data_IF_307911525956
#
_entry.id   IF_307911525956
#
_cell.length_a   1.000
_cell.length_b   1.000
_cell.length_c   1.000
_cell.angle_alpha   90.00
_cell.angle_beta   90.00
_cell.angle_gamma   90.00
#
_symmetry.space_group_name_H-M   'P 1'
#
loop_
_entity.id
_entity.type
_entity.pdbx_description
1 polymer ?
#
# COMPACT_ATOMS: atom_id res chain seq x y z
N UNK A 1 -3.24 -9.16 1.99
CA UNK A 1 -2.75 -10.55 2.03
C UNK A 1 -1.63 -11.16 0.86
N UNK A 2 -0.58 -10.68 1.57
CA UNK A 2 0.45 -10.77 0.05
C UNK A 2 1.94 -10.80 1.41
N UNK A 3 1.97 -11.68 2.53
CA UNK A 3 3.20 -11.74 3.20
C UNK A 3 4.00 -13.19 3.44
N UNK A 4 3.30 -14.29 2.81
CA UNK A 4 4.16 -15.20 2.39
C UNK A 4 5.63 -15.20 1.79
N UNK A 5 5.84 -14.88 0.84
CA UNK A 5 7.17 -14.74 -0.25
C UNK A 5 8.10 -13.60 0.05
N UNK A 6 8.48 -13.92 1.21
CA UNK A 6 9.58 -13.12 1.61
C UNK A 6 10.75 -14.16 2.03
N UNK A 7 10.42 -15.44 2.28
CA UNK A 7 11.28 -16.26 3.01
C UNK A 7 12.18 -17.40 2.35
N UNK A 8 11.28 -17.52 0.74
CA UNK A 8 11.93 -19.02 0.38
C UNK A 8 12.81 -18.35 -1.26
N UNK A 9 13.74 -18.80 -1.16
CA UNK A 9 14.43 -18.01 -2.76
C UNK A 9 13.93 -19.58 -3.23
N UNK A 10 13.22 -19.01 -4.67
CA UNK A 10 12.63 -19.91 -5.70
C UNK A 10 11.46 -20.78 -5.24
N UNK A 11 10.30 -20.08 -5.33
CA UNK A 11 9.20 -20.81 -5.31
C UNK A 11 8.12 -21.06 -6.48
N UNK A 12 8.36 -22.41 -6.77
CA UNK A 12 7.60 -22.99 -8.04
C UNK A 12 6.11 -22.52 -8.88
N UNK A 13 5.60 -22.53 -9.72
CA UNK A 13 4.70 -22.39 -10.10
C UNK A 13 3.09 -22.99 -9.27
N UNK A 14 3.31 -24.16 -9.33
CA UNK A 14 2.28 -25.08 -8.33
C UNK A 14 2.53 -24.45 -6.64
N UNK A 15 3.74 -24.17 -6.51
CA UNK A 15 3.12 -23.72 -4.75
C UNK A 15 2.93 -22.45 -4.51
N UNK A 16 3.32 -21.65 -5.86
CA UNK A 16 2.84 -20.02 -5.78
C UNK A 16 0.91 -20.10 -5.69
N UNK A 17 0.94 -21.23 -6.90
CA UNK A 17 -0.92 -21.25 -6.87
C UNK A 17 -1.08 -21.75 -5.76
N UNK A 18 -0.69 -23.00 -5.06
CA UNK A 18 -1.68 -23.26 -3.64
C UNK A 18 -1.34 -21.73 -2.64
N UNK A 19 -0.70 -20.83 -2.75
CA UNK A 19 -0.50 -19.49 -1.96
C UNK A 19 -1.47 -18.58 -2.05
N UNK A 20 -2.11 -18.40 -3.44
CA UNK A 20 -2.26 -17.57 -4.06
C UNK A 20 -4.37 -18.33 -4.38
N UNK A 21 -4.68 -18.50 -3.08
CA UNK A 21 -5.98 -18.30 -2.98
C UNK A 21 -7.12 -17.24 -3.50
N UNK A 22 -7.33 -17.11 -4.21
CA UNK A 22 -8.18 -16.50 -5.51
C UNK A 22 -8.03 -16.26 -7.00
N UNK A 23 -7.98 -17.30 -7.29
CA UNK A 23 -9.03 -17.47 -8.68
C UNK A 23 -9.12 -19.04 -9.44
N UNK A 24 -10.59 -19.20 -9.70
CA UNK A 24 -11.15 -20.50 -10.30
C UNK A 24 -10.60 -21.45 -11.14
N UNK A 25 -8.78 -20.36 -11.44
CA UNK A 25 -8.48 -21.11 -13.22
C UNK A 25 -7.28 -21.48 -12.70
N UNK A 26 -6.67 -22.04 -13.92
CA UNK A 26 -5.09 -22.33 -13.59
C UNK A 26 -4.27 -21.32 -13.23
N UNK A 27 -3.30 -21.62 -12.45
CA UNK A 27 -2.56 -20.56 -12.00
C UNK A 27 -1.41 -20.30 -13.00
N UNK A 28 -1.19 -20.76 -13.97
CA UNK A 28 -0.22 -20.44 -14.92
C UNK A 28 -0.90 -19.38 -15.62
N UNK A 29 -1.58 -19.26 -16.15
CA UNK A 29 -2.18 -18.04 -16.12
C UNK A 29 -2.39 -16.67 -15.82
N UNK A 30 -2.51 -16.76 -15.04
CA UNK A 30 -2.38 -15.69 -13.88
C UNK A 30 -0.93 -15.41 -13.74
N UNK A 31 -0.31 -16.14 -13.90
CA UNK A 31 1.35 -16.23 -13.65
C UNK A 31 2.36 -15.55 -14.84
N UNK A 32 1.74 -15.65 -16.15
CA UNK A 32 1.42 -15.60 -17.78
C UNK A 32 1.29 -14.20 -17.57
N UNK A 33 0.22 -13.63 -16.83
CA UNK A 33 -0.41 -12.16 -17.43
C UNK A 33 0.35 -11.24 -15.97
N UNK A 34 0.80 -11.77 -15.15
CA UNK A 34 2.06 -11.07 -14.34
C UNK A 34 3.45 -10.83 -15.19
N UNK A 35 3.49 -11.92 -15.72
CA UNK A 35 4.88 -12.01 -16.57
C UNK A 35 4.62 -10.69 -17.43
N UNK A 36 3.71 -10.91 -18.64
CA UNK A 36 3.48 -10.18 -19.51
C UNK A 36 2.88 -8.77 -19.15
N UNK A 37 2.59 -8.22 -17.88
CA UNK A 37 2.00 -6.97 -17.21
C UNK A 37 3.37 -6.56 -16.83
N UNK A 38 4.67 -7.11 -17.04
CA UNK A 38 5.97 -6.61 -16.19
C UNK A 38 5.93 -6.62 -14.87
N UNK A 39 5.45 -7.31 -13.82
CA UNK A 39 5.12 -7.44 -12.52
C UNK A 39 5.82 -8.78 -12.02
N UNK A 40 6.42 -9.57 -12.86
CA UNK A 40 6.92 -10.83 -12.82
C UNK A 40 8.13 -10.80 -13.79
N UNK A 41 9.12 -11.20 -13.29
CA UNK A 41 10.43 -11.99 -14.25
C UNK A 41 10.46 -13.19 -14.11
N UNK A 42 10.75 -13.66 -15.20
CA UNK A 42 10.24 -15.49 -15.97
C UNK A 42 11.82 -15.98 -15.70
N UNK A 43 12.58 -16.68 -14.55
CA UNK A 43 13.55 -16.57 -14.86
C UNK A 43 13.78 -18.21 -15.31
N UNK A 44 14.58 -18.58 -16.34
CA UNK A 44 14.87 -19.83 -16.72
C UNK A 44 15.70 -20.89 -15.61
N UNK A 45 16.01 -22.24 -15.13
CA UNK A 45 16.50 -22.32 -14.35
C UNK A 45 17.29 -24.00 -15.41
N UNK A 46 18.57 -23.93 -15.61
CA UNK A 46 19.59 -24.62 -16.50
C UNK A 46 19.55 -25.76 -16.76
N UNK A 47 18.31 -26.63 -15.75
CA UNK A 47 18.57 -28.16 -15.65
C UNK A 47 17.21 -28.63 -15.03
N UNK A 48 16.17 -27.26 -15.09
CA UNK A 48 14.56 -28.24 -14.57
C UNK A 48 13.95 -26.80 -15.71
N UNK A 49 12.40 -27.50 -16.07
CA UNK A 49 11.56 -26.31 -16.93
C UNK A 49 10.63 -25.68 -15.92
N UNK A 50 11.02 -25.68 -14.28
CA UNK A 50 10.09 -25.32 -13.87
C UNK A 50 11.01 -23.20 -12.96
N UNK A 51 10.28 -22.37 -13.93
CA UNK A 51 11.08 -21.26 -13.74
C UNK A 51 10.65 -20.37 -12.36
N UNK A 52 11.15 -19.46 -12.17
CA UNK A 52 11.52 -19.05 -10.99
C UNK A 52 11.37 -17.64 -11.13
N UNK A 53 10.79 -16.99 -9.93
CA UNK A 53 10.09 -15.42 -10.60
C UNK A 53 10.90 -14.49 -9.63
N UNK A 54 11.93 -14.41 -9.49
CA UNK A 54 12.76 -13.22 -9.43
C UNK A 54 11.97 -11.59 -9.46
N UNK A 55 12.14 -10.39 -8.48
CA UNK A 55 11.20 -9.46 -8.91
C UNK A 55 9.77 -9.54 -8.59
N UNK A 56 9.42 -9.12 -7.03
CA UNK A 56 8.18 -9.01 -6.05
C UNK A 56 8.48 -7.54 -5.66
N UNK A 57 8.62 -6.74 -6.00
CA UNK A 57 8.28 -5.13 -6.01
C UNK A 57 8.10 -4.17 -6.62
N UNK A 58 6.98 -3.91 -6.54
CA UNK A 58 6.43 -2.68 -7.70
C UNK A 58 6.47 -1.61 -8.14
N UNK A 59 6.78 -1.82 -9.28
CA UNK A 59 7.65 -0.10 -10.12
C UNK A 59 6.94 0.79 -10.05
N UNK A 60 6.75 1.73 -9.03
CA UNK A 60 6.03 2.67 -8.71
C UNK A 60 6.13 3.78 -9.64
N UNK A 61 5.29 4.41 -10.45
CA UNK A 61 5.22 5.22 -10.67
C UNK A 61 4.97 6.75 -10.74
N UNK A 62 5.18 6.73 -9.63
CA UNK A 62 4.50 8.56 -8.77
C UNK A 62 6.03 8.79 -8.13
N UNK A 63 7.35 8.11 -8.40
CA UNK A 63 8.82 8.19 -8.16
C UNK A 63 8.57 9.81 -8.21
N UNK A 64 9.49 10.60 -6.82
CA UNK A 64 10.02 11.90 -6.75
C UNK A 64 9.04 12.45 -6.32
N UNK A 65 7.60 11.88 -6.15
CA UNK A 65 6.60 12.94 -5.69
C UNK A 65 6.28 12.59 -4.10
N UNK A 66 5.78 13.85 -3.46
CA UNK A 66 5.55 13.70 -2.13
C UNK A 66 4.31 13.54 -1.75
N UNK A 67 3.53 13.28 -0.99
CA UNK A 67 1.94 13.58 -0.70
C UNK A 67 1.54 14.06 0.80
N UNK A 68 0.73 15.12 1.09
CA UNK A 68 -0.33 15.04 2.26
C UNK A 68 -1.37 14.60 2.67
N UNK A 69 -1.52 13.53 3.25
CA UNK A 69 -2.78 13.17 3.43
C UNK A 69 -3.51 13.44 4.64
N UNK A 70 -4.32 14.76 4.30
CA UNK A 70 -5.94 14.98 5.40
C UNK A 70 -7.19 14.15 4.87
N UNK A 71 -7.18 13.43 6.43
CA UNK A 71 -8.53 12.27 6.53
C UNK A 71 -9.08 12.37 7.88
N UNK A 72 -10.36 12.14 8.08
CA UNK A 72 -11.30 12.28 9.04
C UNK A 72 -12.01 11.24 9.46
N UNK A 73 -11.92 11.26 10.84
CA UNK A 73 -13.00 9.85 11.53
C UNK A 73 -13.56 10.27 12.35
N UNK A 74 -14.56 9.41 12.25
CA UNK A 74 -15.59 9.44 14.00
C UNK A 74 -15.04 8.76 15.19
N UNK A 75 -14.07 8.06 14.95
CA UNK A 75 -13.60 7.19 15.91
C UNK A 75 -12.76 8.27 17.11
N UNK A 76 -12.45 8.15 18.51
CA UNK A 76 -11.74 9.22 19.28
C UNK A 76 -10.11 8.67 18.59
N UNK A 77 -9.36 9.61 18.70
CA UNK A 77 -7.67 9.21 17.99
C UNK A 77 -6.87 8.64 19.04
N UNK A 78 -7.33 8.64 20.61
CA UNK A 78 -6.75 7.50 21.47
C UNK A 78 -7.38 5.71 21.19
N UNK A 79 -8.45 5.60 20.66
CA UNK A 79 -8.81 4.26 20.05
C UNK A 79 -8.42 3.78 18.78
N UNK A 80 -8.25 4.54 18.07
CA UNK A 80 -7.58 4.52 16.19
C UNK A 80 -5.83 3.84 16.81
N UNK A 81 -5.75 4.85 17.87
CA UNK A 81 -3.71 3.88 17.97
C UNK A 81 -3.69 3.12 18.99
N UNK A 82 -4.71 2.60 19.85
CA UNK A 82 -4.49 1.98 21.06
C UNK A 82 -4.91 0.20 20.80
N UNK A 83 -6.27 0.47 20.06
CA UNK A 83 -6.90 -0.63 19.87
C UNK A 83 -6.75 -1.03 18.06
N UNK A 84 -7.08 -0.30 16.91
CA UNK A 84 -7.10 -0.44 15.60
C UNK A 84 -5.46 -0.15 14.84
N UNK A 85 -4.59 -0.11 15.86
CA UNK A 85 -2.96 0.39 15.56
C UNK A 85 -2.90 0.92 14.35
N UNK A 86 -3.77 1.90 13.77
CA UNK A 86 -3.65 2.77 12.82
C UNK A 86 -3.63 1.97 11.33
N UNK A 87 -4.91 1.02 11.25
CA UNK A 87 -4.52 0.22 10.32
C UNK A 87 -4.89 0.63 8.86
N UNK A 88 -5.96 2.01 9.39
CA UNK A 88 -6.32 3.30 7.95
C UNK A 88 -5.24 3.70 7.43
N UNK A 89 -3.98 3.75 8.55
CA UNK A 89 -2.58 4.85 7.98
C UNK A 89 -1.81 4.31 7.60
N UNK A 90 -2.19 2.67 7.94
CA UNK A 90 -1.24 1.85 7.63
C UNK A 90 -1.18 1.32 5.60
N UNK A 91 -2.58 0.96 5.40
CA UNK A 91 -3.09 0.62 3.97
C UNK A 91 -3.17 2.16 3.51
N UNK A 92 -3.31 3.21 3.56
CA UNK A 92 -3.32 4.17 3.11
C UNK A 92 -1.67 4.76 2.47
N UNK A 93 -0.02 4.55 3.69
CA UNK A 93 0.68 4.98 3.46
C UNK A 93 1.39 4.08 2.95
N UNK A 94 1.26 2.75 3.17
CA UNK A 94 2.09 1.30 2.61
C UNK A 94 1.60 0.64 1.33
N UNK A 95 0.59 0.57 1.40
CA UNK A 95 -0.21 0.01 0.33
C UNK A 95 -0.46 0.74 -1.03
N UNK A 96 -0.96 1.59 -0.89
CA UNK A 96 -1.22 2.57 -1.72
C UNK A 96 -0.56 3.47 -2.23
N UNK A 97 0.07 4.68 -1.11
CA UNK A 97 1.37 5.57 -1.89
C UNK A 97 2.81 5.46 -2.43
N UNK A 98 3.09 4.41 -0.97
CA UNK A 98 4.70 3.99 -1.19
C UNK A 98 4.73 2.90 -2.29
N UNK A 99 3.43 1.89 -2.49
CA UNK A 99 3.72 1.15 -3.79
C UNK A 99 3.21 1.79 -4.83
N UNK A 100 2.61 2.59 -5.16
CA UNK A 100 2.71 3.95 -6.10
C UNK A 100 4.17 4.42 -6.29
N UNK A 101 4.96 4.17 -5.46
CA UNK A 101 6.57 4.90 -5.33
C UNK A 101 6.50 6.44 -4.68
N UNK A 102 5.30 6.94 -3.82
CA UNK A 102 5.52 8.51 -3.27
C UNK A 102 5.47 7.80 -1.53
N UNK A 103 7.06 8.66 -1.35
CA UNK A 103 7.87 8.47 -0.18
C UNK A 103 7.56 9.20 1.29
N UNK A 104 7.56 10.41 0.78
CA UNK A 104 7.73 10.97 1.68
C UNK A 104 5.91 11.51 1.55
N UNK A 105 5.19 11.06 2.93
CA UNK A 105 3.81 10.91 2.89
C UNK A 105 3.48 11.70 4.35
N UNK A 106 3.21 13.00 4.64
CA UNK A 106 3.16 13.46 5.99
C UNK A 106 1.64 13.39 5.98
N UNK A 107 0.99 13.18 7.39
CA UNK A 107 -0.31 12.91 7.33
C UNK A 107 -0.93 13.77 8.70
N UNK A 108 -2.54 14.31 8.64
CA UNK A 108 -3.13 14.76 9.73
C UNK A 108 -4.79 13.82 9.61
N UNK A 109 -4.30 13.60 11.03
CA UNK A 109 -5.97 12.82 11.07
C UNK A 109 -6.83 13.60 11.88
N UNK A 110 -8.10 13.85 11.73
CA UNK A 110 -9.41 14.43 12.18
C UNK A 110 -10.00 13.92 12.80
N UNK A 111 -9.54 13.46 14.39
CA UNK A 111 -10.43 12.04 15.02
C UNK A 111 -11.39 13.22 15.60
N UNK A 112 -12.75 12.38 15.82
CA UNK A 112 -13.94 12.23 16.69
C UNK A 112 -14.85 13.29 15.85
N UNK A 113 -15.09 13.62 14.59
CA UNK A 113 -15.58 14.90 14.04
C UNK A 113 -16.96 15.06 14.48
N UNK A 114 -17.69 14.31 14.99
CA UNK A 114 -19.18 14.40 15.04
C UNK A 114 -19.50 15.04 16.29
N UNK A 115 -18.11 14.48 16.87
CA UNK A 115 -18.66 15.02 18.73
C UNK A 115 -17.46 16.29 18.93
N UNK A 116 -16.56 17.31 17.74
CA UNK A 116 -16.13 18.13 17.48
C UNK A 116 -17.25 19.60 17.36
N UNK A 117 -16.13 20.98 18.78
CA UNK A 117 -17.12 21.61 18.59
C UNK A 117 -16.75 22.54 17.26
N UNK A 118 -17.53 23.37 16.65
CA UNK A 118 -17.63 24.49 15.51
C UNK A 118 -16.12 25.52 15.51
N UNK A 119 -15.94 25.64 17.00
CA UNK A 119 -14.23 26.46 17.17
C UNK A 119 -12.96 25.17 17.07
N UNK A 120 -13.01 24.12 17.20
CA UNK A 120 -12.33 22.56 17.26
C UNK A 120 -12.26 22.98 15.30
N UNK A 121 -13.22 22.57 14.86
CA UNK A 121 -13.15 22.44 13.10
C UNK A 121 -12.55 23.60 12.47
N UNK A 122 -12.57 24.98 12.90
CA UNK A 122 -12.12 25.69 12.74
C UNK A 122 -10.88 25.94 12.47
N UNK A 123 -10.28 25.77 14.09
CA UNK A 123 -8.83 25.12 14.00
C UNK A 123 -8.10 24.46 13.07
N UNK A 124 -8.68 23.16 12.84
CA UNK A 124 -8.34 22.28 11.85
C UNK A 124 -8.16 23.35 10.63
N UNK A 125 -9.19 23.81 9.95
CA UNK A 125 -9.12 24.49 8.90
C UNK A 125 -8.26 25.66 8.80
N UNK A 126 -8.18 26.48 9.79
CA UNK A 126 -7.19 27.40 9.61
C UNK A 126 -6.06 27.12 9.41
N UNK A 127 -5.43 25.86 10.45
CA UNK A 127 -4.40 25.19 10.03
C UNK A 127 -3.98 24.70 8.78
N UNK A 128 -4.88 23.96 7.99
CA UNK A 128 -4.78 23.61 7.05
C UNK A 128 -4.41 24.52 6.08
N UNK A 129 -4.90 25.62 6.18
CA UNK A 129 -5.58 26.28 5.14
C UNK A 129 -3.82 26.63 5.29
N UNK A 130 -3.11 27.49 6.68
CA UNK A 130 -1.79 27.77 6.51
C UNK A 130 -0.50 27.13 5.98
N UNK A 131 -1.08 25.81 6.03
CA UNK A 131 0.33 24.81 5.47
C UNK A 131 0.09 24.71 4.36
N UNK A 132 -1.26 24.59 3.55
CA UNK A 132 -1.16 24.33 2.41
C UNK A 132 -0.50 25.55 0.96
N UNK A 133 -1.29 26.77 2.13
CA UNK A 133 -0.04 28.35 1.10
C UNK A 133 1.37 27.64 1.20
N UNK A 134 2.06 27.43 2.41
CA UNK A 134 3.39 27.24 2.64
C UNK A 134 3.72 26.12 1.39
N UNK A 135 3.19 24.81 1.47
CA UNK A 135 3.31 24.41 0.00
C UNK A 135 3.09 24.75 -1.43
N UNK A 136 2.85 26.16 -1.63
CA UNK A 136 2.82 26.60 -3.05
C UNK A 136 3.37 27.54 -3.48
N UNK A 137 5.17 27.57 -2.85
CA UNK A 137 6.31 28.21 -3.06
C UNK A 137 7.51 26.99 -3.67
#
# INVERSE_FOLDING_TARGET
MLRILGERKGISLKELGSLLICESGSPSRLVERLVRDGLAEKIAHEKDSRYVYEGLVSKGLLTGKSAWVIYTIDSPGWFIRLIRQNVEWTVVKKAILQFCGIRPVKRMMLAGIKGSSARKRKRWLDYVYQQARQLRK
#
